data_IF_424075136702
#
_entry.id   IF_424075136702
#
_cell.length_a   1.000
_cell.length_b   1.000
_cell.length_c   1.000
_cell.angle_alpha   90.00
_cell.angle_beta   90.00
_cell.angle_gamma   90.00
#
_symmetry.space_group_name_H-M   'P 1'
#
loop_
_entity.id
_entity.type
_entity.pdbx_description
1 polymer ?
#
# COMPACT_ATOMS: atom_id res chain seq x y z
N UNK A 1 -35.79 -25.38 55.54
CA UNK A 1 -37.04 -23.86 56.09
C UNK A 1 -36.70 -22.79 55.42
N UNK A 2 -37.09 -21.94 54.94
CA UNK A 2 -37.77 -21.01 54.03
C UNK A 2 -38.17 -20.89 53.27
N UNK A 3 -39.37 -20.30 52.53
CA UNK A 3 -40.01 -20.21 50.95
C UNK A 3 -39.60 -18.58 51.01
N UNK A 4 -39.24 -18.51 49.59
CA UNK A 4 -39.48 -16.71 49.06
C UNK A 4 -39.94 -16.83 47.74
N UNK A 5 -41.50 -16.16 47.34
CA UNK A 5 -42.23 -16.20 46.45
C UNK A 5 -41.70 -15.81 45.43
N UNK A 6 -42.04 -16.29 44.06
CA UNK A 6 -42.44 -15.13 42.52
C UNK A 6 -43.03 -14.03 42.42
N UNK A 7 -42.53 -13.09 42.09
CA UNK A 7 -43.54 -12.10 41.57
C UNK A 7 -43.11 -12.21 40.10
N UNK A 8 -44.30 -12.40 39.44
CA UNK A 8 -44.66 -12.20 37.78
C UNK A 8 -45.33 -10.84 37.61
N UNK A 9 -44.60 -10.24 36.94
CA UNK A 9 -45.55 -8.70 36.48
C UNK A 9 -45.02 -9.11 35.09
N UNK A 10 -46.46 -9.50 34.27
CA UNK A 10 -47.22 -9.46 33.38
C UNK A 10 -47.04 -7.92 32.22
N UNK A 11 -46.45 -7.12 31.37
CA UNK A 11 -47.04 -5.89 31.12
C UNK A 11 -47.64 -6.29 29.63
N UNK A 12 -48.87 -5.90 29.62
CA UNK A 12 -49.58 -6.09 28.13
C UNK A 12 -49.49 -4.95 27.42
N UNK A 13 -48.55 -5.24 26.26
CA UNK A 13 -48.45 -4.36 25.06
C UNK A 13 -49.39 -4.46 24.04
N UNK A 14 -50.10 -3.06 24.02
CA UNK A 14 -51.18 -2.79 22.98
C UNK A 14 -50.42 -3.05 21.18
N UNK A 15 -51.03 -3.93 20.69
CA UNK A 15 -50.63 -3.75 19.23
C UNK A 15 -51.33 -2.47 18.57
N UNK A 16 -51.08 -1.61 18.01
CA UNK A 16 -51.53 -0.48 16.74
C UNK A 16 -50.99 -0.97 15.90
N UNK A 17 -51.74 -1.24 14.96
CA UNK A 17 -51.48 -1.91 13.36
C UNK A 17 -51.53 -0.59 12.30
N UNK A 18 -50.52 -0.20 11.56
CA UNK A 18 -50.73 0.86 10.03
C UNK A 18 -50.08 -0.25 8.98
N UNK A 19 -51.01 -0.48 8.58
CA UNK A 19 -50.75 -1.06 6.97
C UNK A 19 -49.48 0.19 5.89
N UNK A 20 -48.93 -0.34 5.34
CA UNK A 20 -48.03 0.30 4.24
C UNK A 20 -47.19 -0.10 3.57
N UNK A 21 -47.39 -1.09 2.60
CA UNK A 21 -46.66 -2.28 1.92
C UNK A 21 -45.37 -1.39 1.18
N UNK A 22 -44.81 -1.97 0.97
CA UNK A 22 -44.31 -2.99 -0.45
C UNK A 22 -42.67 -3.62 -0.36
N UNK A 23 -43.11 -4.69 -0.59
CA UNK A 23 -41.24 -5.07 -1.72
C UNK A 23 -39.79 -4.86 -0.76
N UNK A 24 -39.98 -5.84 -0.10
CA UNK A 24 -38.07 -5.88 -0.13
C UNK A 24 -37.64 -7.17 -0.93
N UNK A 25 -36.74 -6.70 -1.10
CA UNK A 25 -35.38 -7.78 -1.94
C UNK A 25 -34.28 -7.48 -0.72
N UNK A 26 -33.41 -9.04 -0.40
CA UNK A 26 -32.71 -9.19 0.41
C UNK A 26 -31.44 -8.30 0.90
N UNK A 27 -31.33 -7.91 1.98
CA UNK A 27 -30.31 -7.42 2.35
C UNK A 27 -29.19 -8.22 3.01
N UNK A 28 -28.14 -8.43 2.09
CA UNK A 28 -27.11 -8.65 2.68
C UNK A 28 -26.04 -7.70 3.84
N UNK A 29 -25.66 -8.39 4.64
CA UNK A 29 -25.11 -8.02 5.42
C UNK A 29 -24.61 -6.40 5.54
N UNK A 30 -24.64 -5.52 5.00
CA UNK A 30 -23.78 -4.58 5.05
C UNK A 30 -23.50 -3.80 7.10
N UNK A 31 -22.31 -4.70 7.47
CA UNK A 31 -21.14 -3.62 8.50
C UNK A 31 -21.63 -2.24 8.81
N UNK A 32 -22.63 -2.33 9.84
CA UNK A 32 -22.66 -0.62 10.54
C UNK A 32 -21.82 0.48 10.13
N UNK A 33 -21.77 0.43 9.02
CA UNK A 33 -21.18 1.96 9.05
C UNK A 33 -21.95 2.99 9.61
N UNK A 34 -21.70 4.26 9.52
CA UNK A 34 -22.79 5.22 10.67
C UNK A 34 -22.90 5.39 9.03
N UNK A 35 -24.10 5.63 9.30
CA UNK A 35 -25.67 6.45 8.14
C UNK A 35 -24.62 8.12 7.89
N UNK A 36 -25.08 8.16 6.50
CA UNK A 36 -24.66 9.84 6.17
C UNK A 36 -25.87 9.80 6.57
N UNK A 37 -26.09 10.96 7.87
CA UNK A 37 -26.99 11.77 7.61
C UNK A 37 -27.49 12.64 6.10
N UNK A 38 -28.94 12.67 5.82
CA UNK A 38 -29.42 13.29 4.57
C UNK A 38 -29.15 14.89 4.72
N UNK A 39 -28.16 15.70 6.03
CA UNK A 39 -28.11 16.84 5.87
C UNK A 39 -26.71 16.78 5.22
N UNK A 40 -25.63 15.67 4.58
CA UNK A 40 -24.62 16.29 4.07
C UNK A 40 -23.80 16.38 4.84
N UNK A 41 -24.03 15.97 6.21
CA UNK A 41 -22.85 16.02 7.37
C UNK A 41 -21.39 14.97 7.06
N UNK A 42 -20.26 15.71 7.54
CA UNK A 42 -18.99 14.59 7.14
C UNK A 42 -19.37 13.49 7.90
N UNK A 43 -19.38 12.05 6.94
CA UNK A 43 -18.67 10.48 7.64
C UNK A 43 -17.43 10.87 8.36
N UNK A 44 -17.97 11.09 9.96
CA UNK A 44 -16.54 10.77 10.82
C UNK A 44 -15.99 9.42 11.58
N UNK A 45 -15.09 8.68 10.90
CA UNK A 45 -14.45 7.57 10.99
C UNK A 45 -14.12 7.98 12.54
N UNK A 46 -14.36 6.47 13.10
CA UNK A 46 -13.89 6.38 14.58
C UNK A 46 -12.04 6.00 14.42
N UNK A 47 -10.86 7.03 14.98
CA UNK A 47 -9.75 6.56 14.82
C UNK A 47 -9.14 5.10 14.95
N UNK A 48 -10.11 4.39 15.47
CA UNK A 48 -10.05 2.96 15.30
C UNK A 48 -10.43 2.35 14.91
N UNK A 49 -11.45 2.62 13.28
CA UNK A 49 -11.92 1.97 12.15
C UNK A 49 -10.92 1.32 11.36
N UNK A 50 -10.97 0.07 11.41
CA UNK A 50 -10.21 -0.92 10.70
C UNK A 50 -10.64 -0.83 9.37
N UNK A 51 -9.49 -0.37 8.62
CA UNK A 51 -9.76 -0.50 6.91
C UNK A 51 -9.56 -1.93 6.40
N UNK A 52 -10.59 -2.57 5.34
CA UNK A 52 -10.38 -3.45 5.19
C UNK A 52 -10.29 -3.40 3.55
N UNK A 53 -8.73 -3.45 3.25
CA UNK A 53 -8.41 -3.33 1.14
C UNK A 53 -7.82 -4.37 0.54
N UNK A 54 -9.11 -4.48 -0.08
CA UNK A 54 -9.06 -6.07 -1.19
C UNK A 54 -7.76 -5.34 -1.68
N UNK A 55 -6.68 -6.33 -2.05
CA UNK A 55 -5.87 -6.59 -2.44
C UNK A 55 -5.86 -7.65 -3.69
N UNK A 56 -5.56 -7.19 -5.17
CA UNK A 56 -5.18 -8.26 -6.17
C UNK A 56 -4.08 -8.30 -6.71
N UNK A 57 -3.32 -9.43 -6.70
CA UNK A 57 -1.73 -9.22 -7.32
C UNK A 57 -2.30 -9.58 -8.68
N UNK A 58 -1.63 -8.97 -9.69
CA UNK A 58 -1.49 -9.28 -10.99
C UNK A 58 -0.11 -9.94 -11.31
N UNK A 59 0.10 -10.96 -12.24
CA UNK A 59 0.67 -11.52 -12.24
C UNK A 59 1.70 -11.59 -13.87
N UNK A 60 2.03 -10.41 -14.38
CA UNK A 60 2.42 -10.81 -15.26
C UNK A 60 3.78 -11.72 -16.08
N UNK A 61 3.27 -12.74 -16.70
CA UNK A 61 4.42 -13.30 -17.39
C UNK A 61 4.51 -14.20 -18.48
N UNK A 62 5.75 -14.52 -18.92
CA UNK A 62 5.54 -14.97 -20.88
C UNK A 62 5.74 -16.84 -20.50
N UNK A 63 6.59 -16.74 -19.34
CA UNK A 63 6.81 -18.27 -19.29
C UNK A 63 6.06 -18.70 -17.85
N UNK A 64 5.19 -19.85 -18.06
CA UNK A 64 4.64 -20.41 -16.41
C UNK A 64 5.19 -21.12 -16.12
N UNK A 65 6.75 -21.92 -16.65
CA UNK A 65 8.02 -22.54 -15.90
C UNK A 65 8.73 -21.87 -15.00
N UNK A 66 8.77 -20.91 -15.27
CA UNK A 66 9.81 -19.57 -14.90
C UNK A 66 8.66 -19.56 -13.24
N UNK A 67 9.59 -19.66 -12.39
CA UNK A 67 9.36 -19.30 -11.25
C UNK A 67 9.62 -17.90 -10.84
N UNK A 68 10.80 -17.38 -11.30
CA UNK A 68 10.87 -15.85 -11.09
C UNK A 68 9.71 -14.59 -11.89
N UNK A 69 8.67 -15.34 -12.81
CA UNK A 69 7.69 -14.82 -13.46
C UNK A 69 6.34 -15.39 -13.29
N UNK A 70 6.01 -16.39 -12.74
CA UNK A 70 5.09 -17.07 -12.53
C UNK A 70 5.04 -17.46 -11.10
N UNK A 71 4.66 -16.23 -9.64
CA UNK A 71 4.42 -16.60 -8.56
C UNK A 71 3.26 -17.16 -8.01
N UNK A 72 3.60 -18.28 -7.02
CA UNK A 72 2.45 -18.83 -6.77
C UNK A 72 1.34 -18.08 -5.62
N UNK A 73 0.47 -18.47 -6.06
CA UNK A 73 -0.80 -17.77 -5.04
C UNK A 73 -0.37 -18.10 -3.32
N UNK A 74 0.17 -19.03 -3.42
CA UNK A 74 0.19 -19.28 -2.07
C UNK A 74 1.77 -18.29 -0.83
N UNK A 75 2.59 -17.92 -1.59
CA UNK A 75 3.34 -17.49 -1.96
C UNK A 75 3.32 -15.70 -1.74
N UNK A 76 2.36 -15.38 -2.75
CA UNK A 76 1.60 -13.91 -2.17
C UNK A 76 1.01 -13.85 -1.33
N UNK A 77 0.35 -15.09 -0.51
CA UNK A 77 -0.22 -14.71 -0.01
C UNK A 77 0.09 -14.56 1.82
N UNK A 78 1.39 -15.48 1.61
CA UNK A 78 2.25 -15.57 2.81
C UNK A 78 2.84 -13.82 2.70
N UNK A 79 3.42 -13.52 1.77
CA UNK A 79 4.27 -12.40 1.91
C UNK A 79 2.84 -11.07 2.51
N UNK A 80 1.63 -11.08 1.64
CA UNK A 80 0.60 -10.22 2.56
C UNK A 80 0.35 -10.06 3.72
N UNK A 81 0.31 -11.54 4.48
CA UNK A 81 0.37 -11.79 5.68
C UNK A 81 1.32 -10.81 6.52
N UNK A 82 2.29 -11.41 6.32
CA UNK A 82 3.91 -9.97 6.69
C UNK A 82 4.03 -9.23 6.58
N UNK A 83 3.46 -8.62 5.55
CA UNK A 83 3.08 -6.64 5.68
C UNK A 83 2.15 -6.60 6.49
N UNK A 84 0.83 -7.35 6.76
CA UNK A 84 -0.18 -7.19 7.77
C UNK A 84 0.32 -6.88 8.60
N UNK A 85 1.37 -7.77 9.37
CA UNK A 85 2.11 -8.03 10.41
C UNK A 85 2.59 -6.61 10.98
N UNK A 86 3.11 -6.21 9.97
CA UNK A 86 4.37 -4.84 9.79
C UNK A 86 3.53 -3.73 10.14
N UNK A 87 1.77 -3.67 8.99
CA UNK A 87 1.11 -2.37 8.69
C UNK A 87 0.23 -2.66 10.82
N UNK A 88 0.17 -3.66 11.42
CA UNK A 88 -0.36 -3.91 12.91
C UNK A 88 0.30 -3.74 13.31
N UNK A 89 1.42 -2.99 13.10
CA UNK A 89 2.99 -2.84 14.89
C UNK A 89 3.13 -3.75 15.66
N UNK A 90 3.80 -3.53 16.15
CA UNK A 90 3.90 -4.08 17.53
C UNK A 90 4.69 -5.68 17.41
N UNK A 91 4.35 -6.40 15.96
CA UNK A 91 5.58 -7.56 16.00
C UNK A 91 6.59 -8.34 16.13
N UNK A 92 6.71 -7.28 14.96
CA UNK A 92 8.58 -6.48 14.92
C UNK A 92 9.22 -5.54 16.02
N UNK A 93 8.85 -4.99 16.47
CA UNK A 93 9.38 -3.89 17.14
C UNK A 93 8.16 -3.05 17.49
N UNK A 94 8.62 -1.78 18.04
CA UNK A 94 7.58 -0.85 18.37
C UNK A 94 7.65 0.38 17.12
N UNK A 95 6.12 0.13 16.57
CA UNK A 95 5.36 0.74 15.92
C UNK A 95 4.14 0.92 15.77
N UNK A 96 3.38 2.06 15.14
CA UNK A 96 2.20 2.36 14.72
C UNK A 96 1.16 1.39 14.72
N UNK A 97 0.18 1.56 14.71
CA UNK A 97 -0.86 0.71 14.45
C UNK A 97 -1.48 0.98 13.48
N UNK A 98 -1.49 0.73 12.37
CA UNK A 98 -2.63 1.67 11.15
C UNK A 98 -3.61 1.44 11.01
N UNK A 99 -4.27 0.22 11.75
CA UNK A 99 -5.56 -0.07 11.97
C UNK A 99 -5.89 -0.42 10.31
N UNK A 100 -5.05 -1.20 9.27
CA UNK A 100 -5.43 -1.45 8.18
C UNK A 100 -5.14 -2.52 8.01
N UNK A 101 -6.00 -3.75 7.46
CA UNK A 101 -5.91 -5.01 6.98
C UNK A 101 -5.90 -5.24 5.28
N UNK A 102 -5.32 -5.76 5.11
CA UNK A 102 -4.17 -5.75 3.09
C UNK A 102 -5.80 -7.14 2.89
N UNK A 103 -7.05 -7.74 2.60
CA UNK A 103 -7.39 -8.37 2.56
C UNK A 103 -7.31 -8.57 0.73
N UNK A 104 -7.11 -10.42 0.82
CA UNK A 104 -6.58 -11.08 -0.50
C UNK A 104 -8.35 -10.69 -1.10
N UNK A 105 -8.86 -9.70 -2.52
CA UNK A 105 -9.75 -9.72 -3.38
C UNK A 105 -10.62 -11.23 -3.45
N UNK A 106 -11.41 -11.32 -2.88
CA UNK A 106 -12.47 -12.72 -3.47
C UNK A 106 -13.53 -12.70 -5.52
N UNK A 107 -13.56 -11.64 -5.33
CA UNK A 107 -14.27 -11.35 -6.17
C UNK A 107 -13.82 -10.40 -7.55
N UNK A 108 -14.31 -10.66 -8.62
CA UNK A 108 -13.66 -10.01 -10.20
C UNK A 108 -14.46 -8.69 -9.59
N UNK A 109 -14.13 -7.65 -10.63
CA UNK A 109 -15.09 -6.13 -11.19
C UNK A 109 -16.26 -6.61 -11.57
N UNK A 110 -16.59 -7.90 -12.01
CA UNK A 110 -18.04 -8.50 -12.46
C UNK A 110 -18.51 -8.87 -10.93
N UNK A 111 -18.13 -9.30 -9.95
CA UNK A 111 -18.82 -9.89 -8.65
C UNK A 111 -18.64 -11.55 -8.54
N UNK A 112 -17.86 -11.75 -9.56
CA UNK A 112 -17.64 -13.46 -9.52
C UNK A 112 -16.62 -13.82 -8.67
N UNK A 113 -16.86 -14.87 -7.77
CA UNK A 113 -15.88 -15.41 -6.99
C UNK A 113 -14.76 -15.49 -7.92
N UNK A 114 -13.46 -15.04 -7.24
CA UNK A 114 -12.37 -15.86 -8.27
C UNK A 114 -11.81 -17.51 -8.34
N UNK A 115 -11.44 -18.06 -8.23
CA UNK A 115 -11.31 -19.40 -8.33
C UNK A 115 -9.22 -19.55 -7.48
N UNK A 116 -8.67 -18.40 -7.75
CA UNK A 116 -7.48 -17.97 -6.70
C UNK A 116 -8.06 -16.57 -6.27
N UNK A 117 -8.31 -16.56 -4.64
CA UNK A 117 -8.23 -14.95 -3.95
C UNK A 117 -7.10 -14.52 -4.43
N UNK A 118 -7.17 -12.81 -4.98
CA UNK A 118 -6.32 -11.97 -4.99
C UNK A 118 -5.47 -12.06 -5.80
N UNK A 119 -5.38 -13.20 -6.33
CA UNK A 119 -4.28 -13.18 -7.86
C UNK A 119 -5.10 -13.72 -9.18
N UNK A 120 -4.50 -12.68 -9.76
CA UNK A 120 -4.98 -13.01 -11.23
C UNK A 120 -3.29 -13.09 -12.43
N UNK A 121 -3.56 -14.34 -13.44
CA UNK A 121 -2.63 -14.37 -13.88
C UNK A 121 -2.37 -14.44 -15.57
N UNK A 122 -1.75 -13.22 -15.79
CA UNK A 122 -1.71 -12.81 -17.21
C UNK A 122 -0.64 -13.03 -18.07
N UNK A 123 -1.06 -13.97 -19.43
CA UNK A 123 0.04 -14.17 -20.20
C UNK A 123 0.31 -12.81 -20.92
N UNK A 124 1.65 -12.22 -20.69
CA UNK A 124 1.90 -10.70 -21.30
C UNK A 124 2.65 -11.32 -22.32
N UNK A 125 2.12 -10.32 -23.52
CA UNK A 125 2.44 -10.60 -25.07
C UNK A 125 3.15 -9.68 -25.85
N UNK A 126 3.87 -8.37 -25.08
CA UNK A 126 4.33 -7.45 -25.21
C UNK A 126 5.86 -7.62 -25.09
N UNK A 127 6.87 -6.94 -25.41
CA UNK A 127 8.49 -6.94 -24.42
C UNK A 127 8.15 -7.56 -23.36
N UNK A 128 9.72 -8.50 -22.93
CA UNK A 128 9.47 -9.17 -21.67
C UNK A 128 10.89 -9.10 -21.51
N UNK A 129 11.96 -8.61 -21.19
CA UNK A 129 11.37 -7.84 -19.24
C UNK A 129 10.85 -6.52 -19.72
N UNK A 130 9.96 -5.89 -18.48
CA UNK A 130 9.25 -4.73 -18.97
C UNK A 130 9.59 -3.69 -17.98
N UNK A 131 10.11 -2.54 -18.85
CA UNK A 131 10.44 -0.80 -18.11
C UNK A 131 9.07 -1.09 -17.04
N UNK A 132 9.90 -0.80 -15.24
CA UNK A 132 8.45 -0.46 -14.33
C UNK A 132 8.14 0.98 -14.89
N UNK A 133 8.83 2.03 -14.93
CA UNK A 133 8.29 3.35 -15.39
C UNK A 133 7.72 3.48 -16.45
N UNK A 134 7.90 3.11 -18.07
CA UNK A 134 7.11 2.76 -18.74
C UNK A 134 5.77 2.29 -18.62
N UNK A 135 6.01 1.39 -17.57
CA UNK A 135 4.55 0.99 -17.35
C UNK A 135 3.53 1.50 -16.53
N UNK A 136 4.01 2.37 -15.59
CA UNK A 136 3.68 3.27 -15.18
C UNK A 136 3.59 4.66 -15.49
N UNK A 137 3.77 5.40 -16.61
CA UNK A 137 3.73 6.43 -17.22
C UNK A 137 3.50 6.60 -18.23
N UNK A 138 3.27 5.88 -19.40
CA UNK A 138 2.49 5.17 -20.45
C UNK A 138 0.96 5.76 -20.03
N UNK A 139 0.39 7.11 -20.48
CA UNK A 139 -0.87 7.46 -20.78
C UNK A 139 -1.76 7.26 -21.77
N UNK A 140 -0.94 6.79 -22.71
CA UNK A 140 -1.68 6.16 -23.88
C UNK A 140 -3.26 5.15 -23.61
N UNK A 141 -3.22 4.50 -22.61
CA UNK A 141 -4.26 3.97 -22.18
C UNK A 141 -3.92 2.44 -22.03
N UNK A 142 -2.67 2.23 -22.61
CA UNK A 142 -1.92 0.63 -22.94
C UNK A 142 -1.86 -0.03 -21.69
N UNK A 143 -1.94 0.12 -20.77
CA UNK A 143 -1.58 -0.87 -19.63
C UNK A 143 -2.88 -0.68 -18.70
N UNK A 144 -4.14 0.45 -19.07
CA UNK A 144 -5.02 0.18 -17.81
C UNK A 144 -5.82 -0.89 -17.51
N UNK A 145 -5.22 -1.92 -19.04
CA UNK A 145 -6.38 -3.00 -18.72
C UNK A 145 -5.69 -4.29 -18.09
N UNK A 146 -4.64 -3.74 -17.37
CA UNK A 146 -3.87 -4.61 -16.50
C UNK A 146 -4.41 -4.72 -14.97
N UNK A 147 -5.02 -3.33 -14.75
CA UNK A 147 -5.30 -2.89 -13.65
C UNK A 147 -6.71 -2.82 -13.46
N UNK A 148 -7.30 -3.34 -11.80
CA UNK A 148 -8.76 -3.03 -11.50
C UNK A 148 -8.97 -1.84 -11.26
N UNK A 149 -10.49 -2.01 -10.90
CA UNK A 149 -11.09 -0.47 -10.62
C UNK A 149 -9.99 0.08 -9.03
N UNK A 150 -8.89 0.93 -9.55
CA UNK A 150 -8.83 1.43 -7.98
C UNK A 150 -9.56 1.97 -7.17
N UNK A 151 -10.69 2.49 -7.31
CA UNK A 151 -12.08 2.57 -6.52
C UNK A 151 -12.07 1.31 -5.12
N UNK A 152 -12.30 0.27 -6.10
CA UNK A 152 -12.34 -1.05 -4.80
C UNK A 152 -11.26 -1.48 -4.92
N UNK A 153 -10.25 -1.85 -5.49
CA UNK A 153 -9.18 -2.82 -5.04
C UNK A 153 -8.10 -2.00 -5.15
N UNK A 154 -6.85 -2.33 -4.52
CA UNK A 154 -5.45 -2.09 -4.55
C UNK A 154 -4.93 -3.09 -5.62
N UNK A 155 -4.36 -2.74 -6.31
CA UNK A 155 -3.63 -3.04 -7.66
C UNK A 155 -2.26 -3.11 -7.32
N UNK A 156 -1.87 -4.52 -7.60
CA UNK A 156 0.09 -4.51 -7.37
C UNK A 156 0.12 -6.23 -8.00
N UNK A 157 1.05 -5.14 -9.53
CA UNK A 157 1.81 -5.54 -10.75
C UNK A 157 3.07 -6.10 -10.35
N UNK A 158 2.87 -7.51 -10.94
CA UNK A 158 4.32 -8.62 -10.87
C UNK A 158 4.92 -8.59 -11.98
N UNK A 159 6.27 -7.76 -12.29
CA UNK A 159 6.45 -8.59 -13.25
C UNK A 159 8.53 -8.62 -13.26
N UNK A 160 8.70 -9.23 -14.11
CA UNK A 160 10.53 -8.54 -14.53
C UNK A 160 10.77 -7.78 -14.56
N UNK A 161 11.28 -7.10 -14.27
CA UNK A 161 11.84 -5.57 -14.57
C UNK A 161 13.34 -5.82 -15.18
N UNK A 162 12.66 -4.60 -16.57
CA UNK A 162 14.12 -4.65 -17.58
C UNK A 162 15.23 -3.85 -16.64
N UNK A 163 16.19 -4.58 -16.77
CA UNK A 163 16.95 -3.89 -16.05
C UNK A 163 18.05 -2.75 -16.66
N UNK A 164 17.79 -1.60 -15.90
CA UNK A 164 18.48 -0.12 -16.04
C UNK A 164 19.76 -0.03 -15.95
N UNK A 165 20.50 0.16 -17.51
CA UNK A 165 22.01 0.66 -17.67
C UNK A 165 22.59 1.49 -16.77
N UNK A 166 21.84 1.97 -15.92
CA UNK A 166 22.38 3.09 -15.15
C UNK A 166 23.18 2.78 -13.99
N UNK A 167 24.53 2.70 -13.65
CA UNK A 167 25.25 2.30 -12.48
C UNK A 167 24.26 2.65 -10.98
N UNK A 168 24.36 1.72 -10.32
CA UNK A 168 24.00 1.63 -8.94
C UNK A 168 23.08 1.07 -7.80
N UNK A 169 22.12 0.11 -8.68
CA UNK A 169 21.21 -1.03 -7.85
C UNK A 169 20.39 -1.60 -8.67
N UNK A 170 19.37 -1.82 -7.72
CA UNK A 170 18.45 -2.89 -8.39
C UNK A 170 17.03 -2.28 -8.26
N UNK A 171 16.09 -2.15 -8.65
CA UNK A 171 14.64 -1.60 -8.60
C UNK A 171 13.77 -2.43 -8.13
N UNK A 172 13.46 -2.94 -6.83
CA UNK A 172 12.36 -3.66 -6.48
C UNK A 172 11.56 -3.44 -6.25
N UNK A 173 10.95 -2.15 -6.07
CA UNK A 173 9.40 -1.87 -6.35
C UNK A 173 9.43 -0.92 -6.95
N UNK A 174 7.90 0.10 -7.64
CA UNK A 174 7.85 1.88 -8.07
C UNK A 174 6.12 1.77 -7.40
N UNK A 175 5.96 2.47 -7.40
CA UNK A 175 4.59 2.97 -6.80
C UNK A 175 3.92 4.15 -7.21
N UNK A 176 2.74 4.03 -7.81
CA UNK A 176 2.44 5.65 -7.68
C UNK A 176 1.60 6.38 -6.31
N UNK A 177 2.04 7.62 -6.36
CA UNK A 177 1.23 8.32 -5.46
C UNK A 177 -0.21 8.65 -5.38
N UNK A 178 -0.56 8.74 -4.21
CA UNK A 178 -2.18 8.98 -4.24
C UNK A 178 -2.30 10.07 -4.15
N UNK A 179 -3.78 10.97 -5.51
CA UNK A 179 -3.95 12.08 -5.42
C UNK A 179 -5.04 12.74 -4.54
N UNK A 180 -4.42 13.96 -3.90
CA UNK A 180 -5.16 14.69 -2.68
C UNK A 180 -6.33 15.75 -3.54
N UNK A 181 -7.64 15.96 -2.64
CA UNK A 181 -8.88 16.96 -3.42
C UNK A 181 -8.00 18.23 -2.81
N UNK A 182 -8.02 18.89 -3.90
CA UNK A 182 -7.82 20.61 -3.95
C UNK A 182 -9.04 20.97 -2.85
N UNK A 183 -8.64 21.16 -1.61
CA UNK A 183 -9.88 21.90 -0.68
C UNK A 183 -8.97 22.07 0.31
N UNK A 184 -9.62 22.44 1.31
CA UNK A 184 -9.13 22.54 2.91
C UNK A 184 -8.28 21.17 3.50
N UNK A 185 -8.62 19.90 2.63
CA UNK A 185 -8.04 18.61 3.15
C UNK A 185 -6.88 18.46 2.57
N UNK A 186 -6.26 19.35 1.17
CA UNK A 186 -5.45 18.78 0.85
C UNK A 186 -4.04 18.15 1.06
N UNK A 187 -3.49 17.46 1.21
CA UNK A 187 -2.34 17.24 1.73
C UNK A 187 -1.00 17.58 1.35
N UNK A 188 -0.18 17.74 2.16
CA UNK A 188 1.26 18.45 1.31
C UNK A 188 1.81 17.46 0.85
N UNK A 189 2.92 17.52 -0.45
CA UNK A 189 3.66 17.07 -1.13
C UNK A 189 2.63 16.24 -2.35
N UNK A 190 1.51 16.32 -1.97
CA UNK A 190 0.54 15.81 -2.80
C UNK A 190 0.39 16.62 -4.23
N UNK A 191 0.05 15.72 -5.27
CA UNK A 191 -0.30 16.29 -6.66
C UNK A 191 -2.28 16.12 -6.02
N UNK A 192 -2.85 17.40 -6.46
CA UNK A 192 -3.98 18.34 -6.05
C UNK A 192 -4.84 17.72 -7.33
N UNK A 193 -6.51 17.50 -6.89
CA UNK A 193 -7.44 17.63 -8.48
C UNK A 193 -8.65 18.23 -7.76
N UNK A 194 -9.64 18.02 -8.04
CA UNK A 194 -11.11 18.91 -7.89
C UNK A 194 -12.20 17.77 -7.93
N UNK A 195 -11.69 16.88 -8.45
CA UNK A 195 -12.55 15.53 -8.27
C UNK A 195 -12.21 14.77 -7.45
N UNK A 196 -13.71 14.57 -6.76
CA UNK A 196 -13.60 13.27 -5.31
C UNK A 196 -13.95 12.12 -5.75
N UNK A 197 -13.61 11.57 -6.56
CA UNK A 197 -14.28 10.50 -7.42
C UNK A 197 -13.27 10.61 -8.78
N UNK A 198 -12.83 9.43 -9.35
CA UNK A 198 -12.42 9.27 -10.62
C UNK A 198 -12.65 8.44 -11.16
N UNK A 199 -13.34 7.80 -12.18
CA UNK A 199 -14.20 6.66 -12.54
C UNK A 199 -12.47 6.18 -12.94
N UNK A 200 -12.71 4.13 -13.18
CA UNK A 200 -11.26 3.71 -13.77
C UNK A 200 -11.57 4.12 -15.58
N UNK A 201 -12.74 4.26 -16.03
CA UNK A 201 -12.72 4.52 -17.31
C UNK A 201 -12.06 5.97 -17.85
N UNK A 202 -11.84 6.95 -16.85
CA UNK A 202 -11.17 8.02 -17.04
C UNK A 202 -9.34 7.84 -16.97
N UNK A 203 -9.37 6.67 -16.85
CA UNK A 203 -7.61 6.54 -16.14
C UNK A 203 -6.84 6.00 -17.73
N UNK A 204 -6.17 6.77 -17.83
CA UNK A 204 -5.50 6.70 -19.20
C UNK A 204 -3.92 6.06 -18.83
N UNK A 205 -3.17 6.05 -17.37
CA UNK A 205 -1.63 5.08 -16.86
C UNK A 205 -2.84 4.40 -15.89
N UNK A 206 -1.84 3.24 -15.66
CA UNK A 206 -2.06 2.11 -14.84
C UNK A 206 -1.66 3.06 -13.40
N UNK A 207 -2.88 2.58 -12.38
CA UNK A 207 -2.56 3.60 -11.21
C UNK A 207 -2.63 2.21 -10.29
N UNK A 208 -1.35 1.91 -10.14
CA UNK A 208 -0.88 0.92 -9.12
C UNK A 208 0.93 1.07 -8.64
N UNK A 209 1.18 -0.13 -7.87
CA UNK A 209 2.28 -0.63 -7.53
C UNK A 209 2.49 -1.44 -8.58
N UNK A 210 3.95 -1.48 -8.81
CA UNK A 210 4.95 -2.44 -9.53
C UNK A 210 6.20 -3.18 -8.41
N UNK A 211 6.02 -4.25 -8.96
CA UNK A 211 6.83 -5.16 -7.66
C UNK A 211 7.71 -5.83 -9.26
N UNK A 212 9.13 -6.25 -8.82
CA UNK A 212 10.11 -6.91 -9.44
C UNK A 212 9.70 -8.54 -9.06
N UNK A 213 9.19 -9.34 -9.97
CA UNK A 213 9.39 -10.41 -9.54
C UNK A 213 10.13 -11.47 -9.25
N UNK A 214 11.06 -11.28 -9.74
CA UNK A 214 12.08 -11.49 -9.37
C UNK A 214 12.62 -11.93 -8.25
N UNK A 215 11.99 -11.04 -6.99
CA UNK A 215 12.70 -10.91 -5.76
C UNK A 215 11.15 -11.66 -5.24
N UNK A 216 10.48 -11.51 -5.77
CA UNK A 216 9.04 -12.19 -5.13
C UNK A 216 9.31 -13.81 -4.78
N UNK A 217 9.62 -14.35 -6.09
CA UNK A 217 10.61 -15.96 -6.43
C UNK A 217 11.45 -16.28 -5.64
N UNK A 218 11.76 -17.63 -5.52
CA UNK A 218 13.43 -18.28 -5.18
C UNK A 218 14.58 -17.90 -5.47
N UNK A 219 15.44 -17.50 -4.44
CA UNK A 219 16.97 -17.00 -4.99
C UNK A 219 17.50 -18.25 -5.66
N UNK A 220 18.48 -18.31 -6.12
CA UNK A 220 19.45 -19.19 -6.11
C UNK A 220 20.27 -20.35 -5.65
N UNK A 221 20.21 -20.11 -4.10
CA UNK A 221 20.15 -21.14 -3.01
C UNK A 221 18.37 -21.72 -2.71
N UNK A 222 17.68 -21.41 -3.21
CA UNK A 222 16.00 -22.05 -3.04
C UNK A 222 15.78 -21.33 -2.27
N UNK A 223 16.40 -20.39 -1.53
CA UNK A 223 15.76 -19.55 -0.30
C UNK A 223 14.59 -18.26 -0.88
N UNK A 224 14.09 -17.57 -0.31
CA UNK A 224 13.32 -16.10 -0.54
C UNK A 224 14.36 -15.02 -0.43
N UNK A 225 13.74 -14.04 -1.05
CA UNK A 225 14.32 -12.92 -0.65
C UNK A 225 13.71 -12.11 0.41
N UNK A 226 13.93 -12.50 1.43
CA UNK A 226 13.29 -12.04 2.71
C UNK A 226 14.08 -12.26 3.79
N UNK A 227 13.75 -11.54 5.10
CA UNK A 227 14.55 -11.79 6.64
C UNK A 227 13.98 -12.78 7.03
N UNK A 228 15.01 -13.92 7.38
CA UNK A 228 14.51 -14.87 8.64
C UNK A 228 13.19 -14.60 9.69
N UNK A 229 13.61 -13.48 10.22
CA UNK A 229 12.61 -12.88 11.06
C UNK A 229 11.20 -13.57 10.89
N UNK A 230 10.57 -13.70 9.79
CA UNK A 230 9.13 -14.21 9.34
C UNK A 230 9.04 -15.42 9.55
N UNK A 231 9.86 -16.53 9.80
CA UNK A 231 10.23 -17.74 9.82
C UNK A 231 10.92 -18.37 11.26
N UNK A 232 11.46 -16.79 11.84
CA UNK A 232 12.07 -17.75 13.07
C UNK A 232 12.07 -17.30 14.18
N UNK A 233 11.08 -15.74 14.29
CA UNK A 233 11.01 -15.07 15.01
C UNK A 233 11.93 -14.16 15.55
N UNK A 234 12.02 -13.06 15.88
CA UNK A 234 13.03 -12.06 16.51
C UNK A 234 14.04 -12.75 17.54
N UNK A 235 13.07 -13.48 18.39
CA UNK A 235 13.78 -13.60 19.57
C UNK A 235 15.41 -14.64 19.33
N UNK A 236 15.08 -15.54 18.08
CA UNK A 236 16.12 -16.67 18.04
C UNK A 236 17.60 -15.81 17.24
N UNK A 237 17.64 -14.13 17.00
CA UNK A 237 18.29 -13.48 16.17
C UNK A 237 17.33 -13.61 15.15
N UNK A 238 17.86 -12.58 13.51
CA UNK A 238 17.34 -13.53 12.21
C UNK A 238 18.48 -12.30 11.13
N UNK A 239 18.59 -12.40 10.11
CA UNK A 239 18.97 -11.95 8.87
C UNK A 239 17.95 -10.98 8.16
N UNK A 240 18.47 -10.13 8.18
CA UNK A 240 18.45 -8.62 6.93
C UNK A 240 18.22 -9.27 5.57
N UNK A 241 17.40 -8.93 4.94
CA UNK A 241 17.64 -8.58 3.39
C UNK A 241 17.88 -7.63 2.48
N UNK A 242 18.77 -7.02 2.09
CA UNK A 242 18.45 -5.53 1.44
C UNK A 242 17.04 -6.14 -0.26
N UNK A 243 17.14 -6.94 -0.43
CA UNK A 243 16.08 -7.26 -1.15
C UNK A 243 15.19 -7.93 -0.67
N UNK A 244 14.41 -7.26 0.40
CA UNK A 244 13.35 -8.48 1.32
C UNK A 244 12.26 -7.67 0.69
N UNK A 245 11.47 -8.78 -0.13
CA UNK A 245 10.01 -8.62 -0.79
C UNK A 245 9.06 -7.98 0.62
N UNK A 246 8.76 -8.64 1.40
CA UNK A 246 7.79 -8.32 2.69
C UNK A 246 7.79 -6.25 2.51
N UNK A 247 9.18 -6.61 3.04
CA UNK A 247 9.64 -4.84 2.84
C UNK A 247 9.16 -3.99 1.88
N UNK A 248 10.12 -4.85 0.68
CA UNK A 248 9.45 -4.02 -0.70
C UNK A 248 7.97 -3.76 -0.76
N UNK A 249 7.22 -4.82 -0.45
CA UNK A 249 5.71 -4.82 -0.48
C UNK A 249 5.37 -3.74 0.23
N UNK A 250 5.58 -3.88 1.54
CA UNK A 250 4.87 -2.69 2.40
C UNK A 250 5.40 -1.14 2.43
N UNK A 251 6.57 -0.96 1.66
CA UNK A 251 6.95 -0.64 0.98
C UNK A 251 6.23 1.07 -0.05
N UNK A 252 5.97 0.13 -0.97
CA UNK A 252 5.27 0.51 -2.29
C UNK A 252 3.97 0.61 -1.76
N UNK A 253 3.27 -0.20 -0.76
CA UNK A 253 1.99 0.19 -0.48
C UNK A 253 2.11 1.68 0.49
N UNK A 254 2.94 1.59 0.89
CA UNK A 254 3.44 2.74 2.18
C UNK A 254 3.15 4.30 0.96
N UNK A 255 4.10 4.25 -0.50
CA UNK A 255 4.04 5.06 -1.44
C UNK A 255 2.55 4.97 -2.22
N UNK A 256 1.64 4.18 -1.84
CA UNK A 256 0.75 4.22 -2.31
C UNK A 256 -0.47 4.70 -1.76
N UNK A 257 -0.82 4.96 -0.51
CA UNK A 257 -1.16 5.24 0.84
C UNK A 257 -0.82 6.89 1.34
N UNK A 258 0.57 7.21 0.58
CA UNK A 258 0.67 8.66 0.63
C UNK A 258 2.60 9.11 1.04
N UNK A 259 3.10 8.18 1.81
CA UNK A 259 4.30 8.12 2.31
C UNK A 259 5.31 8.37 1.64
N UNK A 260 6.14 9.53 1.87
CA UNK A 260 7.33 9.66 1.07
C UNK A 260 8.97 8.60 1.62
N UNK A 261 9.60 9.05 1.10
CA UNK A 261 10.99 8.02 1.84
C UNK A 261 11.57 9.13 3.22
N UNK A 262 11.96 8.60 4.08
CA UNK A 262 12.29 10.06 5.10
C UNK A 262 13.71 10.15 5.07
N UNK A 263 14.66 9.94 3.76
CA UNK A 263 15.51 10.79 3.79
C UNK A 263 15.11 11.75 2.40
N UNK A 264 16.22 12.96 2.61
CA UNK A 264 16.10 13.90 1.73
C UNK A 264 15.89 14.25 0.89
N UNK A 265 14.59 13.96 -0.34
CA UNK A 265 14.72 13.60 -1.94
C UNK A 265 13.90 14.81 -2.13
N UNK A 266 14.14 14.96 -3.93
CA UNK A 266 13.48 15.56 -4.25
C UNK A 266 12.38 14.90 -5.71
N UNK A 267 11.17 14.40 -4.96
CA UNK A 267 10.02 13.12 -5.25
C UNK A 267 9.46 13.61 -6.31
N UNK A 268 9.46 14.52 -6.51
CA UNK A 268 9.42 15.24 -8.01
C UNK A 268 10.14 15.60 -9.38
N UNK A 269 11.68 15.15 -9.00
CA UNK A 269 12.53 15.05 -10.28
C UNK A 269 12.51 13.65 -10.73
N UNK A 270 13.16 14.05 -12.40
CA UNK A 270 12.96 12.80 -12.90
C UNK A 270 14.58 11.87 -12.74
N UNK A 271 15.72 12.69 -11.84
CA UNK A 271 16.96 12.70 -11.56
C UNK A 271 16.54 11.98 -10.04
N UNK A 272 17.30 10.73 -10.60
CA UNK A 272 17.21 9.58 -9.10
C UNK A 272 18.30 9.66 -8.43
N UNK A 273 19.38 10.69 -9.09
CA UNK A 273 20.51 10.72 -8.05
C UNK A 273 19.95 11.25 -6.49
N UNK A 274 21.07 10.57 -5.61
CA UNK A 274 20.80 10.96 -3.99
C UNK A 274 21.06 12.23 -3.90
N UNK A 275 20.52 13.01 -3.09
CA UNK A 275 20.40 14.48 -3.04
C UNK A 275 21.40 14.49 -2.09
N UNK A 276 22.49 15.18 -2.03
CA UNK A 276 23.59 15.74 -1.23
C UNK A 276 22.93 16.83 -0.21
N UNK A 277 22.08 16.76 0.39
CA UNK A 277 21.66 17.52 1.41
C UNK A 277 20.73 17.05 2.57
N UNK A 278 20.79 17.88 3.30
CA UNK A 278 20.19 17.91 4.21
C UNK A 278 18.59 18.43 4.92
N UNK A 279 17.18 17.78 4.81
CA UNK A 279 15.95 18.68 5.03
C UNK A 279 14.67 17.58 5.32
N UNK A 280 13.59 17.88 5.80
CA UNK A 280 12.78 17.08 5.77
C UNK A 280 11.85 16.99 4.92
N UNK A 281 11.88 16.12 4.11
CA UNK A 281 10.93 15.71 2.50
C UNK A 281 9.75 15.09 2.89
N UNK A 282 9.73 14.05 4.21
CA UNK A 282 8.19 13.48 3.82
C UNK A 282 7.20 13.61 5.02
N UNK A 283 7.47 15.17 5.36
CA UNK A 283 6.38 15.37 5.70
C UNK A 283 5.58 15.09 7.27
N UNK A 284 6.53 14.38 7.44
CA UNK A 284 6.45 14.15 9.12
C UNK A 284 7.14 14.06 9.88
N UNK A 285 6.83 14.73 10.62
CA UNK A 285 7.79 15.37 11.50
C UNK A 285 8.30 14.43 12.71
N UNK A 286 7.98 13.44 13.10
CA UNK A 286 8.53 12.24 14.11
C UNK A 286 9.28 11.11 13.51
N UNK A 287 9.75 11.07 12.05
CA UNK A 287 10.88 10.35 11.11
C UNK A 287 12.12 11.25 11.23
N UNK A 288 12.90 10.79 11.50
CA UNK A 288 14.65 11.67 11.34
C UNK A 288 14.85 11.19 9.79
N UNK A 289 14.78 12.56 9.39
CA UNK A 289 15.59 12.82 7.96
C UNK A 289 17.25 12.69 7.66
N UNK A 290 17.66 12.10 6.90
CA UNK A 290 19.24 12.15 6.67
C UNK A 290 19.32 12.21 5.38
N UNK A 291 20.48 12.32 4.96
CA UNK A 291 21.72 12.86 3.63
C UNK A 291 21.79 11.14 3.35
N UNK A 292 21.22 10.72 2.07
CA UNK A 292 20.96 9.84 1.61
C UNK A 292 22.68 9.38 0.84
N UNK A 293 23.19 11.03 0.06
CA UNK A 293 24.18 10.72 -0.43
C UNK A 293 25.24 9.88 0.33
N UNK A 294 25.54 10.54 1.36
CA UNK A 294 26.41 10.64 2.32
C UNK A 294 26.17 8.94 2.66
N UNK A 295 25.11 8.26 3.54
CA UNK A 295 25.06 6.90 3.32
C UNK A 295 25.65 6.36 2.40
N UNK A 296 25.00 6.19 1.35
CA UNK A 296 25.64 5.57 0.38
C UNK A 296 27.20 5.70 -0.11
N UNK A 297 27.44 6.75 -0.01
CA UNK A 297 28.88 6.86 0.22
C UNK A 297 29.95 5.83 1.04
N UNK A 298 29.12 6.29 2.54
CA UNK A 298 29.64 5.16 3.50
C UNK A 298 29.74 3.98 2.92
N UNK A 299 28.29 3.46 2.88
CA UNK A 299 27.82 1.74 2.65
C UNK A 299 29.28 1.44 1.31
N UNK A 300 29.59 2.10 0.21
CA UNK A 300 30.42 1.48 -0.95
C UNK A 300 31.98 1.84 -0.03
N UNK A 301 32.21 2.39 0.79
CA UNK A 301 33.38 2.64 1.13
C UNK A 301 33.23 1.44 2.52
N UNK A 302 32.19 1.18 3.22
CA UNK A 302 32.16 0.02 4.20
C UNK A 302 32.47 -1.38 3.60
N UNK A 303 31.81 -1.64 2.13
CA UNK A 303 31.83 -2.74 1.66
C UNK A 303 32.91 -3.20 0.95
N UNK A 304 33.34 -2.12 0.11
CA UNK A 304 35.05 -1.71 -0.29
C UNK A 304 36.42 -2.23 0.92
N UNK A 305 35.86 -2.14 1.83
CA UNK A 305 37.16 -2.26 2.91
C UNK A 305 37.03 -3.81 3.76
N UNK A 306 35.61 -4.15 3.87
CA UNK A 306 35.49 -5.44 4.49
C UNK A 306 35.75 -6.66 3.45
N UNK A 307 36.93 -7.96 4.33
CA UNK A 307 37.08 -8.81 3.76
C UNK A 307 36.97 -10.26 3.78
N UNK A 308 35.36 -9.71 4.62
CA UNK A 308 35.06 -11.30 5.48
C UNK A 308 33.75 -11.24 6.24
N UNK A 309 33.51 -9.95 6.97
CA UNK A 309 32.28 -10.12 8.05
C UNK A 309 31.62 -8.65 8.43
N UNK A 310 30.30 -8.04 7.15
CA UNK A 310 29.74 -6.93 7.87
C UNK A 310 29.01 -7.01 8.79
N UNK A 311 28.96 -6.30 9.74
CA UNK A 311 27.59 -6.70 10.98
C UNK A 311 26.71 -5.76 10.71
N UNK A 312 25.38 -6.33 11.17
CA UNK A 312 24.45 -5.68 10.42
C UNK A 312 24.51 -4.24 11.08
N UNK A 313 24.23 -4.32 12.82
CA UNK A 313 24.29 -2.99 12.95
C UNK A 313 24.92 -1.91 12.30
N UNK A 314 26.26 -2.28 11.73
CA UNK A 314 27.08 -0.92 11.09
C UNK A 314 26.41 -0.40 9.35
N UNK A 315 25.85 -1.41 9.01
CA UNK A 315 24.87 -1.36 7.73
C UNK A 315 23.74 -0.42 7.83
N UNK A 316 22.91 -0.78 8.80
CA UNK A 316 21.63 0.04 8.88
C UNK A 316 21.63 1.20 10.12
N UNK A 317 23.08 1.49 10.46
CA UNK A 317 23.15 3.14 10.90
C UNK A 317 22.87 3.73 10.11
N UNK A 318 22.55 4.79 10.34
CA UNK A 318 22.37 6.29 9.81
C UNK A 318 22.38 7.52 10.99
N UNK A 319 23.11 8.74 10.26
CA UNK A 319 23.40 10.34 10.77
C UNK A 319 22.55 11.10 10.27
N UNK A 320 20.94 11.20 11.19
CA UNK A 320 20.25 12.22 11.02
C UNK A 320 21.00 13.65 10.95
N UNK A 321 20.01 14.17 10.49
CA UNK A 321 20.26 16.36 10.10
C UNK A 321 20.45 16.88 10.66
N UNK A 322 19.80 16.34 12.03
CA UNK A 322 19.94 17.15 13.26
C UNK A 322 21.15 16.85 14.83
N UNK A 323 22.06 15.65 13.69
CA UNK A 323 23.18 15.43 14.21
C UNK A 323 23.24 13.99 15.35
N UNK A 324 21.98 13.44 15.43
CA UNK A 324 21.35 11.92 16.21
C UNK A 324 21.59 11.20 15.24
N UNK A 325 22.02 9.64 15.87
CA UNK A 325 22.35 8.57 15.08
C UNK A 325 20.90 7.80 15.48
N UNK A 326 20.36 7.24 14.49
CA UNK A 326 19.57 5.95 14.40
C UNK A 326 19.81 4.68 13.61
N UNK A 327 19.20 3.44 14.15
CA UNK A 327 19.33 2.61 13.41
C UNK A 327 18.06 2.57 12.69
N UNK A 328 18.34 1.94 10.75
CA UNK A 328 17.08 2.01 10.14
C UNK A 328 15.74 0.95 10.40
N UNK A 329 15.07 1.22 10.59
CA UNK A 329 14.08 0.50 11.49
C UNK A 329 12.54 0.87 10.26
N UNK A 330 12.39 2.03 9.32
CA UNK A 330 11.08 2.66 8.94
C UNK A 330 10.71 1.86 7.56
N UNK A 331 10.00 1.95 7.31
CA UNK A 331 10.00 1.12 6.02
C UNK A 331 9.82 1.89 4.93
N UNK A 332 9.79 3.13 4.41
CA UNK A 332 9.83 4.10 3.61
C UNK A 332 11.69 4.69 3.57
N UNK A 333 12.69 3.33 4.28
CA UNK A 333 13.80 3.56 4.26
C UNK A 333 14.20 2.95 3.03
N UNK A 334 15.06 2.87 2.24
CA UNK A 334 16.07 2.07 1.68
C UNK A 334 17.31 0.99 1.85
N UNK A 335 17.35 0.09 0.93
CA UNK A 335 18.93 -1.25 1.54
C UNK A 335 18.40 -1.61 2.63
N UNK A 336 19.21 -1.27 3.53
CA UNK A 336 19.79 -2.09 5.07
C UNK A 336 18.68 -1.54 5.83
N UNK A 337 17.80 -1.72 5.83
CA UNK A 337 16.84 -1.51 6.98
C UNK A 337 16.01 -2.54 7.82
N UNK A 338 15.74 -2.25 8.73
CA UNK A 338 14.93 -3.42 9.54
C UNK A 338 13.57 -3.39 9.15
N UNK A 339 12.98 -2.42 8.13
CA UNK A 339 11.66 -2.20 7.46
C UNK A 339 10.64 -3.18 8.53
N UNK A 340 10.61 -2.65 9.21
CA UNK A 340 8.95 -2.72 10.14
C UNK A 340 8.65 -1.43 10.94
N UNK A 341 8.85 -0.44 10.83
CA UNK A 341 8.51 0.69 11.80
C UNK A 341 7.53 1.65 10.56
N UNK A 342 6.33 2.34 11.33
CA UNK A 342 5.59 3.38 11.13
C UNK A 342 5.59 4.32 12.00
N UNK A 343 5.52 5.30 11.44
CA UNK A 343 5.75 6.09 12.68
C UNK A 343 3.87 6.61 13.14
N UNK A 344 3.66 7.34 14.09
CA UNK A 344 2.66 7.83 14.33
C UNK A 344 1.99 9.31 12.98
N UNK A 345 2.98 9.75 12.48
CA UNK A 345 2.60 11.00 11.75
C UNK A 345 2.34 10.47 10.76
N UNK A 346 3.56 9.06 9.84
CA UNK A 346 3.13 8.19 8.93
C UNK A 346 1.62 8.02 8.72
N UNK A 347 1.06 7.37 10.63
CA UNK A 347 0.08 6.82 10.14
C UNK A 347 -0.95 7.83 10.44
N UNK A 348 -0.80 9.28 10.93
CA UNK A 348 -1.54 9.63 10.45
C UNK A 348 -2.03 10.54 8.80
N UNK A 349 -0.57 10.35 8.23
CA UNK A 349 -0.73 10.97 6.64
C UNK A 349 -1.70 9.66 5.82
N UNK A 350 -1.15 8.52 6.34
CA UNK A 350 -1.98 7.29 5.60
C UNK A 350 -3.47 7.44 5.80
N UNK A 351 -3.63 7.82 7.29
CA UNK A 351 -5.55 7.58 7.09
C UNK A 351 -5.77 8.74 6.67
N UNK A 352 -5.53 9.86 6.75
CA UNK A 352 -6.08 11.18 5.55
C UNK A 352 -5.84 11.15 4.26
N UNK A 353 -5.39 10.06 3.89
CA UNK A 353 -5.35 9.81 2.29
C UNK A 353 -5.97 8.34 2.06
N UNK A 354 -6.82 7.65 3.17
CA UNK A 354 -7.18 6.31 3.22
C UNK A 354 -9.15 7.35 2.84
N UNK A 355 -9.15 8.26 3.72
CA UNK A 355 -10.56 8.86 4.12
C UNK A 355 -10.70 10.15 3.24
N UNK A 356 -9.92 10.62 2.27
CA UNK A 356 -10.07 11.78 1.35
C UNK A 356 -9.43 11.81 -0.10
N UNK A 357 -8.73 10.74 -0.02
CA UNK A 357 -8.17 10.28 -1.97
C UNK A 357 -8.87 9.67 -2.45
N UNK A 358 -8.80 10.25 -3.67
CA UNK A 358 -10.04 9.35 -4.53
C UNK A 358 -8.85 8.43 -4.97
N UNK A 359 -8.86 7.28 -5.93
CA UNK A 359 -8.73 6.08 -6.48
C UNK A 359 -8.16 5.09 -5.26
N UNK A 360 -8.84 5.46 -4.05
CA UNK A 360 -8.40 4.46 -2.54
C UNK A 360 -9.39 3.58 -2.43
N UNK A 361 -9.50 2.43 -1.95
CA UNK A 361 -10.83 1.91 -1.63
C UNK A 361 -11.17 1.77 -0.64
N UNK A 362 -12.30 1.49 0.14
CA UNK A 362 -12.39 2.10 1.45
C UNK A 362 -13.16 2.88 1.76
N UNK A 363 -14.24 3.31 2.58
CA UNK A 363 -15.31 4.06 3.01
C UNK A 363 -14.71 5.68 3.02
N UNK A 364 -15.36 6.69 2.99
CA UNK A 364 -14.63 8.20 1.93
C UNK A 364 -15.74 8.84 2.66
N UNK A 365 -15.20 10.16 3.02
CA UNK A 365 -15.92 11.22 3.61
C UNK A 365 -17.26 11.91 2.93
N UNK A 366 -16.73 11.79 1.32
CA UNK A 366 -17.62 12.32 0.11
C UNK A 366 -17.58 11.46 -0.78
N UNK A 367 -17.98 10.05 -0.36
CA UNK A 367 -18.54 9.14 -1.13
C UNK A 367 -20.02 9.27 -1.74
N UNK A 368 -19.90 10.24 -2.34
CA UNK A 368 -21.19 10.49 -3.40
C UNK A 368 -21.80 9.28 -4.25
N UNK A 369 -22.96 8.89 -3.81
CA UNK A 369 -23.50 7.27 -4.26
C UNK A 369 -23.74 7.40 -5.73
N UNK A 370 -22.60 7.40 -6.50
CA UNK A 370 -22.81 7.61 -8.05
C UNK A 370 -23.53 6.87 -8.71
N UNK A 371 -23.80 5.58 -7.78
CA UNK A 371 -25.09 4.33 -8.64
C UNK A 371 -26.27 5.07 -8.85
N UNK A 372 -26.95 6.44 -8.39
CA UNK A 372 -27.93 6.96 -9.13
C UNK A 372 -28.15 8.24 -10.32
N UNK A 373 -27.16 8.80 -10.22
CA UNK A 373 -26.89 9.77 -11.67
C UNK A 373 -25.91 9.12 -12.29
N UNK A 374 -26.99 9.69 -13.82
CA UNK A 374 -25.82 8.82 -14.91
C UNK A 374 -25.07 9.65 -15.38
N UNK A 375 -23.61 8.86 -15.28
CA UNK A 375 -22.40 9.08 -15.61
C UNK A 375 -22.17 10.15 -16.22
N UNK A 376 -21.77 11.65 -15.96
CA UNK A 376 -21.41 12.21 -16.75
C UNK A 376 -19.70 11.52 -16.91
N UNK A 377 -19.61 11.29 -17.85
CA UNK A 377 -18.27 10.87 -18.87
C UNK A 377 -17.91 12.30 -18.83
N UNK A 378 -16.56 12.32 -17.66
CA UNK A 378 -15.66 13.44 -17.98
C UNK A 378 -14.80 13.13 -19.07
N UNK A 379 -15.36 13.85 -20.05
CA UNK A 379 -14.80 13.68 -21.68
C UNK A 379 -12.96 14.45 -21.65
N UNK A 380 -12.37 14.37 -20.30
CA UNK A 380 -11.54 15.18 -20.48
C UNK A 380 -10.41 14.61 -19.44
N UNK A 381 -9.07 14.01 -20.70
CA UNK A 381 -8.19 13.79 -19.47
C UNK A 381 -7.78 14.18 -18.52
N UNK A 382 -7.79 13.48 -17.36
CA UNK A 382 -6.99 13.89 -15.97
C UNK A 382 -5.91 14.78 -15.98
N UNK A 383 -6.28 16.12 -16.03
CA UNK A 383 -5.16 17.01 -15.93
C UNK A 383 -3.73 17.02 -15.13
N UNK A 384 -3.88 15.65 -14.03
CA UNK A 384 -2.36 15.59 -12.98
C UNK A 384 -2.26 14.12 -13.71
N UNK A 385 -0.64 14.45 -13.24
CA UNK A 385 0.26 13.45 -13.42
C UNK A 385 0.61 12.65 -12.01
N UNK A 386 0.20 11.47 -11.99
CA UNK A 386 0.35 11.07 -10.64
C UNK A 386 2.18 11.06 -10.38
N UNK A 387 2.34 11.38 -9.42
CA UNK A 387 3.71 11.35 -8.96
C UNK A 387 4.50 9.54 -8.84
N UNK A 388 4.94 9.25 -9.50
CA UNK A 388 6.10 7.70 -9.55
C UNK A 388 6.77 8.23 -8.59
N UNK A 389 7.16 7.05 -7.57
CA UNK A 389 8.27 7.22 -6.73
C UNK A 389 9.00 5.89 -6.37
N UNK A 390 10.20 5.65 -6.77
CA UNK A 390 11.05 4.50 -6.60
C UNK A 390 11.53 4.18 -5.59
#
# INVERSE_FOLDING_TARGET
MRKISIYLCLFLVTLLSACGGDDGLGTTDESTLPDQDQDGTALTLDSNYVYKLPVIFHVLYQDASDESQYISATRLKNILQYVNEIYKGGTYGESANMHVEFVLAETDESGNKLSTPGVEYVKYTGEYPIDPMTFLTDNSGKYTKYIWDPNDYINVVLFNFKRSDTAGGVTLGVSHMPVSVDDSTALEGLETTSLRYIPKSSLHYAYCSVINSQYAGRDEQGGYYQSSRYTNGIANGFTISPSDIVVTIAHELGHYLGLFHIFTEDAKSEDTAPLDSCGDTDYCKDTPSYNRKEYEDYLAQYTSSQSSQSKADDVILRHACDGTDFYSANIMDYAYTLGYKISDNQKERMRHVLYYSPLIPGPKRNKVNVRTRGTREVDTPLDFRPVVIR
#
